data_IF_292607624052
#
_entry.id   IF_292607624052
#
_cell.length_a   1.000
_cell.length_b   1.000
_cell.length_c   1.000
_cell.angle_alpha   90.00
_cell.angle_beta   90.00
_cell.angle_gamma   90.00
#
_symmetry.space_group_name_H-M   'P 1'
#
loop_
_entity.id
_entity.type
_entity.pdbx_description
1 polymer ?
#
# COMPACT_ATOMS: atom_id res chain seq x y z
N UNK A 1 27.81 -21.98 -75.88
CA UNK A 1 27.12 -21.50 -74.87
C UNK A 1 26.98 -20.85 -74.25
N UNK A 2 25.84 -20.26 -73.82
CA UNK A 2 25.65 -18.80 -73.92
C UNK A 2 25.00 -19.01 -71.94
N UNK A 3 25.88 -18.20 -70.85
CA UNK A 3 26.09 -18.00 -69.79
C UNK A 3 25.02 -16.99 -68.95
N UNK A 4 23.85 -17.64 -69.10
CA UNK A 4 22.72 -16.58 -68.35
C UNK A 4 23.48 -16.27 -66.85
N UNK A 5 23.52 -14.73 -66.57
CA UNK A 5 24.19 -14.55 -65.43
C UNK A 5 22.53 -13.68 -64.45
N UNK A 6 22.76 -14.96 -63.31
CA UNK A 6 20.98 -14.46 -62.55
C UNK A 6 22.11 -13.62 -61.46
N UNK A 7 21.43 -11.84 -62.03
CA UNK A 7 21.84 -10.71 -60.71
C UNK A 7 21.01 -10.72 -59.42
N UNK A 8 21.10 -11.33 -58.42
CA UNK A 8 20.22 -11.64 -57.12
C UNK A 8 20.62 -9.66 -56.64
N UNK A 9 19.44 -9.38 -56.61
CA UNK A 9 19.04 -7.90 -55.81
C UNK A 9 18.47 -8.07 -54.65
N UNK A 10 19.27 -8.08 -53.75
CA UNK A 10 18.80 -7.98 -51.92
C UNK A 10 18.57 -6.75 -51.58
N UNK A 11 16.95 -6.91 -51.71
CA UNK A 11 16.55 -5.76 -51.26
C UNK A 11 16.65 -5.92 -49.42
N UNK A 12 17.29 -4.70 -49.13
CA UNK A 12 17.47 -4.35 -47.85
C UNK A 12 16.39 -3.70 -46.96
N UNK A 13 15.44 -4.63 -46.66
CA UNK A 13 14.32 -3.38 -45.92
C UNK A 13 14.81 -2.73 -44.37
N UNK A 14 15.40 -1.78 -44.63
CA UNK A 14 16.04 -1.31 -42.67
C UNK A 14 14.28 -1.24 -42.21
N UNK A 15 14.53 -2.09 -41.40
CA UNK A 15 13.10 -1.49 -40.49
C UNK A 15 13.64 -0.46 -39.70
N UNK A 16 12.33 -0.21 -39.33
CA UNK A 16 12.33 1.59 -38.51
C UNK A 16 12.68 1.13 -36.88
N UNK A 17 13.97 1.27 -36.26
CA UNK A 17 14.46 0.56 -35.06
C UNK A 17 13.38 1.69 -34.21
N UNK A 18 12.50 1.23 -33.35
CA UNK A 18 10.94 1.17 -32.48
C UNK A 18 11.82 1.59 -31.38
N UNK A 19 12.58 2.95 -30.89
CA UNK A 19 13.48 3.53 -29.52
C UNK A 19 11.71 3.25 -28.71
N UNK A 20 12.06 1.84 -27.96
CA UNK A 20 11.18 1.84 -26.89
C UNK A 20 11.13 3.21 -25.97
N UNK A 21 10.33 4.06 -25.82
CA UNK A 21 10.93 5.17 -24.50
C UNK A 21 10.92 4.99 -23.46
N UNK A 22 11.33 4.05 -22.91
CA UNK A 22 11.81 3.87 -21.06
C UNK A 22 10.99 4.48 -20.58
N UNK A 23 9.95 4.97 -20.07
CA UNK A 23 8.89 5.51 -18.65
C UNK A 23 9.96 5.40 -17.46
N UNK A 24 10.54 6.82 -17.31
CA UNK A 24 10.94 6.91 -16.06
C UNK A 24 10.25 6.33 -14.73
N UNK A 25 10.64 5.71 -13.94
CA UNK A 25 9.70 5.51 -12.79
C UNK A 25 9.93 6.29 -11.91
N UNK A 26 9.22 6.95 -11.58
CA UNK A 26 9.38 8.09 -9.77
C UNK A 26 9.07 7.13 -8.87
N UNK A 27 9.97 7.89 -7.67
CA UNK A 27 9.19 6.96 -6.27
C UNK A 27 9.21 8.29 -5.29
N UNK A 28 8.44 8.13 -4.59
CA UNK A 28 8.24 9.20 -3.76
C UNK A 28 8.24 8.67 -2.20
N UNK A 29 9.13 9.39 -1.16
CA UNK A 29 8.42 8.72 0.50
C UNK A 29 7.16 9.01 0.49
N UNK A 30 6.63 8.60 1.03
CA UNK A 30 5.50 8.52 1.73
C UNK A 30 4.72 8.48 3.26
N UNK A 31 5.79 8.52 4.03
CA UNK A 31 6.11 7.95 5.38
C UNK A 31 5.40 9.19 6.38
N UNK A 32 5.96 10.27 5.99
CA UNK A 32 5.31 11.56 6.55
C UNK A 32 3.82 11.87 6.58
N UNK A 33 3.52 12.72 7.84
CA UNK A 33 2.21 13.44 7.91
C UNK A 33 1.34 12.41 7.50
N UNK A 34 0.95 10.90 8.35
CA UNK A 34 0.18 10.35 8.40
C UNK A 34 -0.76 10.78 9.86
N UNK A 35 -2.23 10.42 9.89
CA UNK A 35 -2.65 10.96 10.92
C UNK A 35 -3.53 9.84 11.43
N UNK A 36 -3.58 9.06 12.79
CA UNK A 36 -3.82 8.16 13.40
C UNK A 36 -5.18 8.30 14.81
N UNK A 37 -5.74 7.17 14.55
CA UNK A 37 -6.63 7.08 15.91
C UNK A 37 -7.41 5.42 15.98
N UNK A 38 -7.00 4.97 17.65
CA UNK A 38 -7.16 3.95 17.63
C UNK A 38 -9.11 3.58 17.94
N UNK A 39 -9.60 2.69 17.13
CA UNK A 39 -11.35 2.34 17.23
C UNK A 39 -11.58 2.32 15.81
N UNK A 40 -12.61 2.02 15.68
CA UNK A 40 -13.25 1.28 14.72
C UNK A 40 -14.18 2.72 13.75
N UNK A 41 -13.88 3.22 12.52
CA UNK A 41 -14.73 4.56 12.35
C UNK A 41 -14.62 4.00 10.74
N UNK A 42 -15.90 3.42 10.57
CA UNK A 42 -16.04 2.87 9.25
C UNK A 42 -16.30 3.91 8.22
N UNK A 43 -16.81 4.87 8.53
CA UNK A 43 -16.72 6.29 7.95
C UNK A 43 -15.26 6.87 7.45
N UNK A 44 -14.17 6.23 7.86
CA UNK A 44 -12.98 7.08 7.99
C UNK A 44 -12.36 6.90 6.88
N UNK A 45 -12.72 5.65 5.98
CA UNK A 45 -12.81 5.61 4.61
C UNK A 45 -12.80 6.77 3.76
N UNK A 46 -14.19 7.90 4.22
CA UNK A 46 -14.72 8.35 2.82
C UNK A 46 -13.64 9.70 2.73
N UNK A 47 -13.36 10.19 2.29
CA UNK A 47 -12.65 11.75 1.85
C UNK A 47 -13.00 12.41 2.79
N UNK A 48 -14.22 13.08 2.47
CA UNK A 48 -14.70 14.20 3.44
C UNK A 48 -14.89 13.91 4.97
N UNK A 49 -14.44 13.00 5.30
CA UNK A 49 -14.25 12.46 6.88
C UNK A 49 -13.34 13.45 7.79
N UNK A 50 -13.77 14.36 8.87
CA UNK A 50 -12.92 15.31 9.44
C UNK A 50 -11.77 14.07 10.31
N UNK A 51 -10.87 13.99 10.44
CA UNK A 51 -9.09 13.94 11.08
C UNK A 51 -8.36 14.79 11.79
N UNK A 52 -9.29 16.09 11.60
CA UNK A 52 -8.64 17.08 12.46
C UNK A 52 -8.12 17.26 13.57
N UNK A 53 -8.79 16.00 14.56
CA UNK A 53 -8.17 15.82 15.82
C UNK A 53 -7.55 14.41 16.25
N UNK A 54 -6.85 13.99 14.37
CA UNK A 54 -6.17 12.62 14.98
C UNK A 54 -4.96 12.93 15.32
N UNK A 55 -4.15 11.84 15.60
CA UNK A 55 -2.75 11.98 16.49
C UNK A 55 -1.49 11.90 15.24
N UNK A 56 -0.68 13.34 14.75
CA UNK A 56 0.03 12.77 13.55
C UNK A 56 1.24 11.93 13.76
N UNK A 57 1.61 11.06 13.17
CA UNK A 57 2.74 10.54 12.98
C UNK A 57 3.50 10.36 12.27
N UNK A 58 4.38 9.45 11.91
CA UNK A 58 5.78 9.33 10.75
C UNK A 58 5.38 8.01 10.77
N UNK A 59 5.34 7.16 9.78
CA UNK A 59 5.87 5.63 9.12
C UNK A 59 7.22 5.29 9.17
N UNK A 60 7.58 4.71 9.94
CA UNK A 60 7.15 3.45 10.40
C UNK A 60 6.64 3.57 11.93
N UNK A 61 5.67 3.17 12.10
CA UNK A 61 4.58 3.28 13.15
C UNK A 61 3.97 2.30 13.65
N UNK A 62 3.97 1.99 15.02
CA UNK A 62 3.51 0.80 15.73
C UNK A 62 2.53 1.58 16.92
N UNK A 63 1.39 1.37 16.86
CA UNK A 63 -0.02 2.43 17.52
C UNK A 63 0.90 1.83 19.22
N UNK A 64 1.04 0.90 19.39
CA UNK A 64 1.46 0.14 20.76
C UNK A 64 2.39 0.22 20.58
N UNK A 65 3.32 0.71 20.49
CA UNK A 65 4.86 0.60 20.85
C UNK A 65 5.58 1.43 21.77
N UNK A 66 4.46 2.29 22.44
CA UNK A 66 4.87 2.86 23.79
C UNK A 66 4.73 1.51 25.29
N UNK A 67 4.13 0.76 24.76
CA UNK A 67 3.63 -0.08 25.50
C UNK A 67 4.86 -1.20 25.94
N UNK A 68 5.90 -1.18 24.73
CA UNK A 68 7.33 -2.37 24.52
C UNK A 68 7.22 -1.81 26.18
N UNK A 69 8.01 -3.22 26.62
CA UNK A 69 8.66 -3.43 28.17
C UNK A 69 8.28 -2.71 29.24
N UNK A 70 7.09 -1.89 29.19
CA UNK A 70 6.21 -1.22 30.55
C UNK A 70 5.32 -2.56 31.02
N UNK A 71 4.68 -3.59 29.80
CA UNK A 71 3.79 -4.10 29.95
C UNK A 71 4.09 -5.85 29.74
N UNK A 72 3.48 -6.94 29.69
CA UNK A 72 3.98 -7.94 29.24
C UNK A 72 3.17 -8.27 27.91
N UNK A 73 4.09 -9.37 27.11
CA UNK A 73 3.61 -8.77 25.33
C UNK A 73 2.44 -9.48 25.45
N UNK A 74 1.66 -10.26 26.23
CA UNK A 74 0.59 -11.01 26.31
C UNK A 74 -0.66 -9.84 26.66
N UNK A 75 -0.23 -8.48 27.39
CA UNK A 75 -0.85 -7.35 28.22
C UNK A 75 -0.96 -6.21 26.60
N UNK A 76 -0.23 -6.50 25.53
CA UNK A 76 0.12 -5.02 24.76
C UNK A 76 -1.33 -5.08 23.94
N UNK A 77 -1.97 -4.04 23.82
CA UNK A 77 -3.20 -2.90 23.51
C UNK A 77 -3.47 -4.33 21.98
N UNK A 78 -4.42 -4.78 21.68
CA UNK A 78 -4.94 -5.00 20.40
C UNK A 78 -6.21 -4.34 20.30
N UNK A 79 -6.59 -3.14 18.70
CA UNK A 79 -7.45 -3.03 18.59
C UNK A 79 -7.22 -2.51 17.17
N UNK A 80 -8.39 -2.34 16.46
CA UNK A 80 -8.39 -1.20 14.92
C UNK A 80 -7.79 0.13 15.43
N UNK A 81 -7.19 0.13 14.42
CA UNK A 81 -6.83 1.86 14.37
C UNK A 81 -6.77 2.28 12.76
N UNK A 82 -7.21 2.96 12.87
CA UNK A 82 -7.26 4.17 11.24
C UNK A 82 -5.90 4.87 11.04
N UNK A 83 -5.49 4.65 9.96
CA UNK A 83 -4.09 5.62 9.80
C UNK A 83 -5.12 6.39 8.59
N UNK A 84 -4.77 7.77 8.12
CA UNK A 84 -5.36 8.59 6.82
C UNK A 84 -3.95 9.64 6.42
N UNK A 85 -4.13 9.60 5.62
CA UNK A 85 -3.03 10.89 5.15
C UNK A 85 -4.08 11.42 4.00
N UNK A 86 -3.38 12.76 3.54
CA UNK A 86 -4.50 13.72 2.42
C UNK A 86 -2.82 14.18 1.59
N UNK A 87 -2.68 13.62 0.24
CA UNK A 87 -1.62 13.95 -0.51
C UNK A 87 -2.18 14.67 -1.87
N UNK A 88 -1.13 14.83 -2.51
CA UNK A 88 -1.23 15.83 -4.07
C UNK A 88 -0.01 14.91 -4.86
N UNK A 89 -0.44 14.48 -6.22
CA UNK A 89 0.50 14.18 -6.97
C UNK A 89 1.09 14.76 -8.07
N UNK A 90 2.51 15.87 -7.91
CA UNK A 90 2.49 16.72 -8.50
C UNK A 90 2.60 16.02 -10.21
N UNK A 91 2.26 17.06 -11.08
CA UNK A 91 1.78 16.70 -12.67
C UNK A 91 1.57 15.72 -13.01
N UNK A 92 0.91 15.22 -12.41
CA UNK A 92 -0.02 13.51 -12.57
C UNK A 92 -0.92 13.66 -14.03
N UNK A 93 0.04 12.87 -15.26
CA UNK A 93 -0.32 12.76 -16.12
C UNK A 93 -1.38 11.55 -16.48
N UNK A 94 -2.25 12.13 -17.84
CA UNK A 94 -3.46 10.92 -17.92
C UNK A 94 -2.86 9.79 -18.35
N UNK A 95 -1.92 9.43 -18.57
CA UNK A 95 -0.78 8.09 -19.11
C UNK A 95 0.08 7.77 -18.15
N UNK A 96 -0.15 7.95 -16.91
CA UNK A 96 0.61 7.43 -16.21
C UNK A 96 0.11 6.46 -15.37
N UNK A 97 0.95 5.83 -14.75
CA UNK A 97 0.23 4.30 -13.36
C UNK A 97 0.89 5.00 -12.33
N UNK A 98 -0.13 4.46 -11.38
CA UNK A 98 -0.01 5.21 -10.10
C UNK A 98 -0.01 3.96 -9.05
N UNK A 99 1.60 3.70 -8.42
CA UNK A 99 1.19 2.61 -7.30
C UNK A 99 1.46 3.56 -6.08
N UNK A 100 0.73 2.45 -4.95
CA UNK A 100 1.45 2.77 -3.30
C UNK A 100 1.89 1.23 -3.33
N UNK A 101 2.62 1.19 -2.36
CA UNK A 101 3.26 0.30 -1.66
C UNK A 101 3.93 0.15 -0.27
N UNK A 102 3.03 -0.86 0.35
CA UNK A 102 3.36 -1.09 2.19
C UNK A 102 4.22 -2.33 2.19
N UNK A 103 5.12 -1.83 3.09
CA UNK A 103 6.48 -2.82 3.45
C UNK A 103 5.51 -4.22 4.27
N UNK A 104 5.05 -3.74 4.81
CA UNK A 104 4.33 -4.37 5.89
C UNK A 104 2.65 -3.99 6.64
N UNK A 105 1.67 -4.02 6.99
CA UNK A 105 0.96 -3.62 7.88
C UNK A 105 0.20 -5.18 9.01
N UNK A 106 0.40 -4.69 10.02
CA UNK A 106 0.25 -5.82 11.23
C UNK A 106 -1.54 -5.58 11.72
N UNK A 107 -2.45 -6.94 11.95
CA UNK A 107 -1.99 -7.67 11.13
C UNK A 107 -2.66 -7.82 9.49
N UNK A 108 -4.04 -7.36 9.63
CA UNK A 108 -4.39 -7.04 8.42
C UNK A 108 -5.05 -5.71 8.45
N UNK A 109 -4.98 -5.63 6.99
CA UNK A 109 -4.79 -4.19 6.62
C UNK A 109 -6.33 -4.24 5.77
N UNK A 110 -7.42 -3.28 5.58
CA UNK A 110 -7.92 -2.86 4.34
C UNK A 110 -7.52 -1.57 3.87
N UNK A 111 -7.78 -1.44 2.42
CA UNK A 111 -6.79 -0.45 2.22
C UNK A 111 -8.00 0.86 1.24
N UNK A 112 -7.99 1.76 1.46
CA UNK A 112 -8.54 2.87 1.01
C UNK A 112 -8.80 3.98 -0.11
N UNK A 113 -8.84 4.32 -1.38
CA UNK A 113 -8.54 5.69 -2.05
C UNK A 113 -9.73 6.49 -2.63
N UNK A 114 -9.72 7.82 -1.87
CA UNK A 114 -10.79 8.01 -2.20
C UNK A 114 -12.32 7.73 -1.66
N UNK A 115 -12.36 6.88 -0.37
CA UNK A 115 -13.25 6.09 -0.13
C UNK A 115 -13.43 4.55 -0.93
N UNK A 116 -12.79 4.80 -2.03
CA UNK A 116 -12.56 3.54 -3.37
C UNK A 116 -11.66 2.37 -1.95
N UNK A 117 -12.41 1.22 -2.37
CA UNK A 117 -11.66 -0.01 -1.90
C UNK A 117 -10.73 -0.84 -2.27
N UNK A 118 -9.22 -0.26 -2.05
CA UNK A 118 -8.13 -1.47 -3.16
C UNK A 118 -8.24 -2.78 -2.91
N UNK A 119 -8.29 -2.96 -1.43
CA UNK A 119 -8.43 -4.43 -1.23
C UNK A 119 -8.31 -4.54 0.29
N UNK A 120 -8.11 -5.99 0.18
CA UNK A 120 -7.51 -6.31 1.80
C UNK A 120 -5.88 -6.94 1.77
N UNK A 121 -5.47 -7.31 2.72
CA UNK A 121 -4.15 -8.03 3.11
C UNK A 121 -3.95 -8.06 4.54
N UNK A 122 -4.38 -9.70 4.66
CA UNK A 122 -3.96 -10.27 5.88
C UNK A 122 -2.43 -11.13 6.69
N UNK A 123 -0.95 -10.79 5.84
CA UNK A 123 -0.48 -10.97 6.13
C UNK A 123 0.86 -9.59 7.00
N UNK A 124 1.00 -9.87 7.97
CA UNK A 124 1.63 -8.83 8.59
C UNK A 124 2.59 -8.51 8.65
N UNK A 125 3.87 -9.51 7.65
CA UNK A 125 5.43 -9.12 7.61
C UNK A 125 5.73 -8.92 5.98
N UNK A 126 4.44 -8.94 4.80
CA UNK A 126 4.87 -8.92 3.85
C UNK A 126 4.32 -7.97 3.37
N UNK A 127 4.92 -7.41 1.94
CA UNK A 127 4.68 -6.44 1.33
C UNK A 127 3.38 -6.35 0.48
N UNK A 128 2.58 -5.51 0.61
CA UNK A 128 1.62 -5.33 -0.51
C UNK A 128 1.26 -4.15 -1.24
N UNK A 129 0.93 -4.29 -2.49
CA UNK A 129 1.65 -3.00 -3.64
C UNK A 129 -0.35 -2.79 -4.40
N UNK A 130 -1.12 -1.66 -4.79
CA UNK A 130 -2.29 -1.45 -5.17
C UNK A 130 -1.82 -0.30 -6.09
N UNK A 131 -2.94 -0.31 -6.96
CA UNK A 131 -2.80 0.14 -8.74
C UNK A 131 -3.74 1.13 -8.37
N UNK A 132 -3.16 2.53 -7.42
CA UNK A 132 -4.07 3.42 -7.37
C UNK A 132 -4.61 4.53 -8.80
N UNK A 133 -4.23 3.87 -10.11
CA UNK A 133 -4.51 4.80 -11.29
C UNK A 133 -6.45 4.75 -11.31
N UNK A 134 -7.01 3.75 -11.07
CA UNK A 134 -8.74 4.00 -11.39
C UNK A 134 -9.20 4.95 -10.82
N UNK A 135 -8.76 5.78 -9.26
CA UNK A 135 -9.32 6.44 -8.36
C UNK A 135 -8.23 7.44 -7.64
N UNK A 136 -7.31 7.67 -8.83
CA UNK A 136 -6.46 8.77 -8.14
C UNK A 136 -7.26 9.92 -9.08
N UNK A 137 -7.22 11.24 -8.31
CA UNK A 137 -7.55 12.36 -9.31
C UNK A 137 -6.44 13.71 -9.08
N UNK A 138 -6.52 14.56 -9.98
CA UNK A 138 -5.93 15.88 -9.71
C UNK A 138 -6.46 16.65 -8.46
N UNK A 139 -5.53 17.24 -8.18
CA UNK A 139 -5.71 17.58 -6.95
C UNK A 139 -5.55 17.14 -5.27
N UNK A 140 -6.03 17.20 -4.36
CA UNK A 140 -5.76 16.44 -2.82
C UNK A 140 -6.94 15.27 -3.07
N UNK A 141 -5.87 14.10 -2.62
CA UNK A 141 -6.52 13.03 -2.55
C UNK A 141 -6.37 12.04 -1.05
N UNK A 142 -6.92 11.25 -0.54
CA UNK A 142 -6.64 10.57 1.07
C UNK A 142 -6.93 9.22 0.59
N UNK A 143 -5.85 8.55 1.20
CA UNK A 143 -5.48 7.44 1.47
C UNK A 143 -5.74 6.76 2.88
N UNK A 144 -6.99 5.75 3.15
CA UNK A 144 -6.87 5.26 4.15
C UNK A 144 -6.95 3.60 4.65
N UNK A 145 -6.09 3.52 5.65
CA UNK A 145 -5.89 2.24 6.14
C UNK A 145 -6.50 1.91 7.45
N UNK A 146 -7.28 1.14 7.12
CA UNK A 146 -7.71 -0.03 8.59
C UNK A 146 -6.98 -0.90 8.58
N UNK A 147 -6.15 -0.58 10.12
CA UNK A 147 -5.50 -2.05 10.44
C UNK A 147 -6.01 -2.85 11.80
N UNK A 148 -6.13 -4.01 12.17
CA UNK A 148 -6.40 -4.85 12.83
C UNK A 148 -5.55 -5.46 13.51
N UNK A 149 -5.38 -6.09 14.45
CA UNK A 149 -4.27 -6.37 15.17
C UNK A 149 -4.86 -7.38 16.38
N UNK A 150 -6.46 -7.23 16.77
CA UNK A 150 -6.90 -7.86 17.46
C UNK A 150 -6.49 -9.78 17.25
N UNK A 151 -6.09 -10.38 18.67
CA UNK A 151 -5.72 -11.52 18.59
C UNK A 151 -6.94 -13.25 18.39
N UNK A 152 -7.83 -12.19 18.63
CA UNK A 152 -8.64 -13.55 17.68
C UNK A 152 -9.10 -12.91 16.37
N UNK A 153 -8.40 -12.68 16.12
CA UNK A 153 -9.07 -12.39 14.00
C UNK A 153 -8.48 -13.12 13.83
N UNK A 154 -9.23 -13.61 12.70
CA UNK A 154 -9.47 -15.01 11.85
C UNK A 154 -9.24 -14.31 10.39
N UNK A 155 -8.53 -14.79 9.52
CA UNK A 155 -8.36 -14.85 8.60
C UNK A 155 -9.69 -15.29 7.71
N UNK A 156 -9.82 -14.10 6.71
CA UNK A 156 -11.23 -14.35 5.97
C UNK A 156 -11.19 -15.74 5.14
N UNK A 157 -10.05 -16.32 4.35
CA UNK A 157 -9.99 -17.08 3.64
C UNK A 157 -10.39 -18.99 4.03
N UNK A 158 -9.13 -18.71 5.51
CA UNK A 158 -8.84 -19.85 5.99
C UNK A 158 -9.76 -20.20 7.02
N UNK A 159 -10.32 -19.10 7.75
CA UNK A 159 -10.88 -19.11 9.19
C UNK A 159 -10.31 -19.16 10.26
N UNK A 160 -8.48 -19.45 10.05
CA UNK A 160 -7.66 -20.04 10.97
C UNK A 160 -7.23 -18.58 11.65
N UNK A 161 -6.65 -18.46 13.13
CA UNK A 161 -6.27 -17.62 13.36
C UNK A 161 -5.12 -17.26 13.05
N UNK A 162 -4.29 -15.89 12.94
CA UNK A 162 -3.26 -15.66 12.47
C UNK A 162 -2.03 -16.63 13.17
N UNK A 163 -1.35 -17.31 12.65
CA UNK A 163 -0.19 -17.64 13.71
C UNK A 163 0.76 -17.44 14.48
N UNK A 164 0.92 -15.68 14.02
CA UNK A 164 1.93 -14.91 14.48
C UNK A 164 0.84 -13.92 15.83
N UNK A 165 -0.30 -14.48 15.85
CA UNK A 165 -1.32 -13.93 17.22
C UNK A 165 -0.82 -14.82 18.41
N UNK A 166 -0.36 -15.18 18.22
CA UNK A 166 0.14 -16.44 19.80
C UNK A 166 0.78 -14.81 20.53
N UNK A 167 -0.32 -15.18 21.71
CA UNK A 167 0.73 -13.97 22.76
C UNK A 167 1.88 -14.49 23.26
N UNK A 168 1.96 -15.51 23.32
CA UNK A 168 2.80 -16.67 23.85
C UNK A 168 3.99 -16.42 23.63
N UNK A 169 4.31 -16.04 21.86
CA UNK A 169 4.99 -16.06 20.93
C UNK A 169 6.17 -14.82 20.74
N UNK A 170 5.38 -14.09 19.93
CA UNK A 170 5.18 -12.95 19.58
C UNK A 170 4.62 -11.73 19.94
N UNK A 171 5.49 -9.96 20.08
CA UNK A 171 4.63 -9.36 20.30
C UNK A 171 3.95 -8.92 19.05
N UNK A 172 2.76 -8.86 19.80
CA UNK A 172 1.44 -8.46 18.82
C UNK A 172 1.71 -6.25 18.35
N UNK A 173 3.25 -6.31 17.40
CA UNK A 173 2.65 -4.95 17.71
C UNK A 173 1.71 -4.55 15.81
N UNK A 174 0.79 -3.24 16.34
CA UNK A 174 -0.41 -3.90 15.10
C UNK A 174 -0.03 -1.83 14.73
N UNK A 175 -0.36 -1.57 13.29
CA UNK A 175 0.05 -0.60 12.81
C UNK A 175 0.53 -0.84 11.25
N UNK A 176 1.82 0.27 10.80
CA UNK A 176 2.20 0.06 9.89
C UNK A 176 3.56 0.44 10.08
N UNK A 177 4.43 -0.49 10.30
CA UNK A 177 5.64 -0.83 10.97
C UNK A 177 7.13 -0.98 10.17
N UNK A 178 6.15 -1.24 8.69
CA UNK A 178 7.01 -1.00 7.45
C UNK A 178 6.39 -0.03 6.53
#
# INVERSE_FOLDING_TARGET
MKHNLFLFVFLLVALPAVKGQASERKKYNFNSEWKLQTGDFPKAKDATFDDSKWKQVTLPHAFNEDEAFKVSIEQLTDTVVWYRKSFRIPDLKSNQKVFIEFEGVRQRGDFYLNGHNLGRHENGVMAVGFDLTPYIKQGENVIAVRTDNDWMYREEGTKSKFQWNDRNFNANYGGIPK
#
